data_IF_422394952438
#
_entry.id   IF_422394952438
#
_cell.length_a   1.000
_cell.length_b   1.000
_cell.length_c   1.000
_cell.angle_alpha   90.00
_cell.angle_beta   90.00
_cell.angle_gamma   90.00
#
_symmetry.space_group_name_H-M   'P 1'
#
loop_
_entity.id
_entity.type
_entity.pdbx_description
1 polymer ?
#
# COMPACT_ATOMS: atom_id res chain seq x y z
N UNK A 1 35.94 9.02 -18.74
CA UNK A 1 35.14 7.69 -18.87
C UNK A 1 34.96 6.80 -17.77
N UNK A 2 35.91 6.10 -17.65
CA UNK A 2 36.55 4.89 -16.23
C UNK A 2 36.36 5.90 -14.94
N UNK A 3 36.43 7.31 -15.04
CA UNK A 3 36.09 7.87 -13.46
C UNK A 3 34.63 7.73 -13.31
N UNK A 4 33.76 8.64 -14.52
CA UNK A 4 32.07 8.60 -14.21
C UNK A 4 31.79 7.12 -13.54
N UNK A 5 32.12 6.29 -14.52
CA UNK A 5 32.11 5.12 -14.23
C UNK A 5 32.38 4.55 -12.47
N UNK A 6 33.64 4.64 -12.07
CA UNK A 6 33.79 4.87 -10.61
C UNK A 6 33.03 5.29 -9.84
N UNK A 7 32.45 6.91 -10.40
CA UNK A 7 31.53 7.67 -9.49
C UNK A 7 30.19 6.46 -9.31
N UNK A 8 29.82 6.56 -10.16
CA UNK A 8 28.37 5.82 -10.60
C UNK A 8 28.79 4.65 -9.84
N UNK A 9 29.80 3.52 -9.75
CA UNK A 9 29.33 2.36 -9.32
C UNK A 9 29.87 2.14 -7.25
N UNK A 10 29.90 3.35 -6.88
CA UNK A 10 30.71 3.34 -5.58
C UNK A 10 29.37 2.94 -4.85
N UNK A 11 30.12 2.07 -3.67
CA UNK A 11 29.47 1.08 -2.67
C UNK A 11 30.13 2.01 -1.51
N UNK A 12 28.87 2.08 -0.61
CA UNK A 12 29.06 2.41 1.01
C UNK A 12 29.44 1.40 1.53
N UNK A 13 30.76 1.91 2.19
CA UNK A 13 31.20 0.58 3.10
C UNK A 13 30.67 0.80 4.65
N UNK A 14 30.14 0.27 5.28
CA UNK A 14 29.76 0.10 6.62
C UNK A 14 30.83 -0.24 7.44
N UNK A 15 31.57 0.77 7.59
CA UNK A 15 32.36 0.46 8.80
C UNK A 15 31.57 -0.31 10.16
N UNK A 16 32.02 -1.34 11.07
CA UNK A 16 31.58 -2.06 11.62
C UNK A 16 31.13 -1.48 13.09
N UNK A 17 32.19 -0.40 13.52
CA UNK A 17 31.67 0.54 14.39
C UNK A 17 30.72 1.61 14.17
N UNK A 18 29.91 1.82 13.05
CA UNK A 18 29.23 2.74 12.67
C UNK A 18 27.53 2.00 12.85
N UNK A 19 27.68 0.61 12.80
CA UNK A 19 26.63 0.09 12.82
C UNK A 19 26.16 0.15 14.24
N UNK A 20 27.08 -0.04 14.99
CA UNK A 20 26.85 -0.21 16.49
C UNK A 20 26.18 1.44 17.16
N UNK A 21 26.74 2.93 16.23
CA UNK A 21 26.31 4.33 17.00
C UNK A 21 24.80 4.28 16.32
N UNK A 22 23.73 3.81 16.83
CA UNK A 22 22.21 4.72 16.68
C UNK A 22 22.26 5.36 18.21
N UNK A 23 22.36 6.65 17.81
CA UNK A 23 21.83 8.10 19.06
C UNK A 23 20.51 7.97 19.28
N UNK A 24 19.40 7.04 18.54
CA UNK A 24 18.36 6.81 18.74
C UNK A 24 18.09 5.68 19.55
N UNK A 25 16.95 6.39 20.85
CA UNK A 25 16.46 5.01 21.95
C UNK A 25 16.03 3.86 21.10
N UNK A 26 16.51 2.43 21.34
CA UNK A 26 15.61 1.27 21.17
C UNK A 26 14.63 1.44 21.50
N UNK A 27 13.19 1.68 21.44
CA UNK A 27 12.03 1.64 21.90
C UNK A 27 10.71 0.82 21.25
N UNK A 28 11.05 0.26 20.35
CA UNK A 28 10.14 -0.60 19.61
C UNK A 28 10.46 -1.96 19.30
N UNK A 29 9.25 -2.84 20.66
CA UNK A 29 9.60 -4.47 20.60
C UNK A 29 8.66 -5.14 19.29
N UNK A 30 9.33 -6.78 19.18
CA UNK A 30 9.12 -7.24 18.05
C UNK A 30 7.12 -6.89 17.43
N UNK A 31 6.63 -7.00 18.69
CA UNK A 31 4.89 -6.79 18.83
C UNK A 31 4.31 -5.48 18.00
N UNK A 32 5.13 -4.45 18.50
CA UNK A 32 5.18 -3.02 17.65
C UNK A 32 5.69 -3.12 16.43
N UNK A 33 6.39 -3.57 16.10
CA UNK A 33 6.91 -3.60 14.28
C UNK A 33 6.32 -4.72 13.62
N UNK A 34 5.33 -5.75 14.28
CA UNK A 34 4.29 -6.60 14.01
C UNK A 34 3.22 -5.71 13.50
N UNK A 35 3.07 -4.96 14.51
CA UNK A 35 1.92 -3.70 14.35
C UNK A 35 2.08 -3.02 13.28
N UNK A 36 3.32 -2.33 13.55
CA UNK A 36 3.08 -0.67 12.50
C UNK A 36 3.29 -2.12 11.00
N UNK A 37 4.11 -2.55 10.83
CA UNK A 37 4.23 -4.15 9.45
C UNK A 37 2.33 -4.26 9.17
N UNK A 38 1.68 -4.37 9.92
CA UNK A 38 0.12 -4.61 9.26
C UNK A 38 -0.10 -3.46 8.70
N UNK A 39 -0.20 -2.66 10.03
CA UNK A 39 -1.04 -0.97 10.24
C UNK A 39 -0.66 -0.28 8.68
N UNK A 40 0.44 -0.56 8.24
CA UNK A 40 1.07 0.36 6.96
C UNK A 40 0.36 -0.85 5.87
N UNK A 41 0.77 -2.25 5.71
CA UNK A 41 0.13 -2.70 5.13
C UNK A 41 -1.68 -2.54 4.53
N UNK A 42 -2.14 -2.65 6.07
CA UNK A 42 -4.15 -2.60 5.75
C UNK A 42 -4.48 -1.15 5.83
N UNK A 43 -4.29 -1.28 4.55
CA UNK A 43 -4.92 0.07 4.19
C UNK A 43 -6.02 -0.11 2.53
N UNK A 44 -6.14 0.89 2.08
CA UNK A 44 -7.03 1.46 1.07
C UNK A 44 -6.86 0.19 0.20
N UNK A 45 -5.67 -0.45 -0.01
CA UNK A 45 -5.89 -1.87 -0.99
C UNK A 45 -6.80 -2.74 -0.31
N UNK A 46 -6.84 -3.38 0.52
CA UNK A 46 -7.49 -4.13 0.86
C UNK A 46 -9.00 -3.78 1.30
N UNK A 47 -9.14 -2.44 1.41
CA UNK A 47 -10.54 -1.86 1.66
C UNK A 47 -11.48 -1.67 0.68
N UNK A 48 -10.72 -0.93 -0.65
CA UNK A 48 -11.42 -0.36 -2.16
C UNK A 48 -10.59 -1.27 -2.99
N UNK A 49 -9.98 -1.65 -3.36
CA UNK A 49 -9.28 -2.40 -4.64
C UNK A 49 -9.76 -4.37 -4.47
N UNK A 50 -9.78 -4.31 -3.48
CA UNK A 50 -10.27 -5.55 -3.65
C UNK A 50 -12.22 -5.69 -4.25
N UNK A 51 -12.46 -4.60 -4.17
CA UNK A 51 -14.43 -4.73 -4.21
C UNK A 51 -13.98 -4.22 -5.96
N UNK A 52 -13.07 -3.55 -6.67
CA UNK A 52 -13.04 -2.96 -7.57
C UNK A 52 -12.29 -3.60 -8.76
N UNK A 53 -11.59 -4.38 -7.99
CA UNK A 53 -10.84 -5.69 -8.63
C UNK A 53 -11.44 -7.09 -9.32
N UNK A 54 -12.65 -7.29 -7.73
CA UNK A 54 -13.61 -8.33 -7.78
C UNK A 54 -14.93 -7.88 -8.69
N UNK A 55 -15.03 -6.41 -8.99
CA UNK A 55 -15.67 -6.01 -9.70
C UNK A 55 -15.68 -5.87 -11.54
N UNK A 56 -14.64 -5.24 -11.20
CA UNK A 56 -13.89 -4.85 -13.24
C UNK A 56 -12.84 -5.41 -13.30
N UNK A 57 -12.51 -6.75 -13.00
CA UNK A 57 -11.16 -7.35 -13.49
C UNK A 57 -11.24 -8.90 -13.09
N UNK A 58 -11.51 -9.52 -12.31
CA UNK A 58 -11.16 -10.71 -11.75
C UNK A 58 -12.19 -11.73 -11.71
N UNK A 59 -13.44 -10.68 -11.02
CA UNK A 59 -14.47 -11.30 -10.27
C UNK A 59 -14.02 -12.19 -9.42
N UNK A 60 -15.29 -13.66 -9.22
CA UNK A 60 -14.50 -14.37 -8.08
C UNK A 60 -13.31 -14.86 -7.81
N UNK A 61 -12.86 -15.11 -9.15
CA UNK A 61 -10.82 -15.27 -9.01
C UNK A 61 -10.08 -14.06 -8.50
N UNK A 62 -10.70 -13.32 -8.24
CA UNK A 62 -9.99 -12.01 -6.77
C UNK A 62 -9.57 -12.78 -6.35
N UNK A 63 -9.53 -14.30 -5.43
CA UNK A 63 -9.25 -14.90 -4.54
C UNK A 63 -7.68 -15.47 -5.00
N UNK A 64 -7.73 -15.91 -6.15
CA UNK A 64 -6.46 -16.38 -6.78
C UNK A 64 -5.94 -15.21 -6.72
N UNK A 65 -6.45 -13.86 -7.19
CA UNK A 65 -5.26 -12.32 -7.92
C UNK A 65 -4.76 -12.06 -6.07
N UNK A 66 -5.19 -12.03 -5.07
CA UNK A 66 -4.52 -12.07 -3.50
C UNK A 66 -3.77 -12.76 -3.69
N UNK A 67 -3.51 -14.45 -3.68
CA UNK A 67 -2.83 -15.62 -4.17
C UNK A 67 -1.68 -14.72 -4.00
N UNK A 68 -1.66 -14.95 -5.53
CA UNK A 68 -0.16 -14.50 -6.77
C UNK A 68 0.55 -13.28 -6.14
N UNK A 69 -0.85 -12.17 -5.22
CA UNK A 69 0.36 -11.34 -5.05
C UNK A 69 0.52 -11.08 -3.42
N UNK A 70 0.36 -12.30 -3.46
CA UNK A 70 0.74 -12.52 -1.62
C UNK A 70 2.04 -13.58 -2.07
N UNK A 71 1.88 -14.35 -2.47
CA UNK A 71 3.46 -15.14 -2.88
C UNK A 71 4.37 -14.07 -3.46
N UNK A 72 4.28 -13.42 -4.18
CA UNK A 72 5.06 -12.56 -4.98
C UNK A 72 5.12 -11.40 -3.56
N UNK A 73 5.03 -11.17 -2.79
CA UNK A 73 4.93 -10.58 -1.72
C UNK A 73 5.79 -10.90 -0.70
N UNK A 74 5.74 -12.52 -0.63
CA UNK A 74 6.32 -13.17 0.61
C UNK A 74 7.68 -12.92 -0.32
N UNK A 75 8.13 -13.56 -0.85
CA UNK A 75 8.91 -13.84 -1.82
C UNK A 75 10.26 -12.36 -1.85
N UNK A 76 9.61 -11.48 -1.69
CA UNK A 76 10.10 -10.12 -1.43
C UNK A 76 10.60 -9.55 -0.29
N UNK A 77 9.25 -10.09 0.85
CA UNK A 77 10.18 -9.62 1.78
C UNK A 77 10.98 -10.61 2.72
N UNK A 78 10.84 -11.81 2.15
CA UNK A 78 11.91 -12.72 2.71
C UNK A 78 13.57 -11.70 2.11
N UNK A 79 13.51 -11.34 1.01
CA UNK A 79 14.86 -10.45 0.33
C UNK A 79 15.27 -9.54 1.33
N UNK A 80 13.96 -8.86 1.59
CA UNK A 80 14.25 -7.72 2.64
C UNK A 80 14.41 -7.79 4.21
N UNK A 81 14.21 -9.12 4.48
CA UNK A 81 14.27 -9.68 5.96
C UNK A 81 16.22 -9.74 5.89
N UNK A 82 16.47 -10.76 4.90
CA UNK A 82 17.82 -11.07 4.77
C UNK A 82 18.65 -9.57 4.84
N UNK A 83 18.43 -8.75 3.88
CA UNK A 83 18.98 -7.32 4.37
C UNK A 83 19.01 -6.89 5.56
N UNK A 84 17.65 -6.37 6.12
CA UNK A 84 17.69 -6.52 7.22
C UNK A 84 18.74 -6.43 8.37
N UNK A 85 17.97 -8.04 7.80
CA UNK A 85 19.05 -8.90 9.30
C UNK A 85 21.09 -8.51 8.75
N UNK A 86 21.29 -8.04 7.88
CA UNK A 86 22.72 -7.75 7.07
C UNK A 86 23.23 -6.34 7.92
N UNK A 87 22.10 -5.63 7.31
CA UNK A 87 22.23 -4.16 7.47
C UNK A 87 21.34 -3.64 8.32
N UNK A 88 21.28 -3.48 9.81
CA UNK A 88 20.57 -2.49 10.81
C UNK A 88 20.52 -1.42 10.39
N UNK A 89 20.42 -0.55 9.46
CA UNK A 89 20.65 1.11 9.19
C UNK A 89 19.01 1.25 9.28
N UNK A 90 18.46 2.17 8.90
CA UNK A 90 17.20 3.17 8.96
C UNK A 90 17.85 3.40 7.67
N UNK A 91 16.63 3.27 6.62
CA UNK A 91 16.99 3.47 4.83
C UNK A 91 16.40 2.73 3.77
N UNK A 92 15.44 1.79 4.39
CA UNK A 92 14.68 0.31 3.38
C UNK A 92 15.68 0.11 2.31
N UNK A 93 15.23 -0.14 0.62
CA UNK A 93 15.47 -0.61 -0.43
C UNK A 93 16.65 0.54 -0.71
N UNK A 94 16.51 1.56 -0.57
CA UNK A 94 18.24 2.45 -0.68
C UNK A 94 19.21 2.00 -0.30
N UNK A 95 19.28 2.12 1.38
CA UNK A 95 20.34 1.76 1.44
C UNK A 95 20.79 0.44 1.38
N UNK A 96 20.37 -0.36 1.37
CA UNK A 96 20.38 -2.06 0.92
C UNK A 96 21.17 -1.77 -0.64
N UNK A 97 20.55 -0.90 -1.77
CA UNK A 97 21.17 -1.12 -3.25
C UNK A 97 22.14 -0.05 -3.01
N UNK A 98 22.23 0.69 -2.00
CA UNK A 98 23.90 1.97 -2.07
C UNK A 98 24.97 0.50 -1.44
N UNK A 99 24.30 -0.14 -0.73
CA UNK A 99 25.82 -1.74 0.04
C UNK A 99 25.94 -2.72 -0.84
N UNK A 100 24.57 -2.83 -1.97
CA UNK A 100 24.98 -3.87 -2.53
C UNK A 100 25.20 -4.06 -4.14
N UNK A 101 24.47 -2.77 -4.83
CA UNK A 101 25.56 -2.64 -6.38
C UNK A 101 25.94 -1.23 -6.64
N UNK A 102 25.66 -0.61 -5.98
CA UNK A 102 26.33 0.72 -5.87
C UNK A 102 25.48 2.26 -5.74
N UNK A 103 26.01 3.22 -6.56
CA UNK A 103 25.39 4.46 -6.06
C UNK A 103 24.27 4.59 -7.20
N UNK A 104 24.26 4.37 -8.76
CA UNK A 104 23.70 4.71 -9.12
C UNK A 104 22.36 4.23 -9.64
N UNK A 105 21.98 3.02 -8.89
CA UNK A 105 21.28 2.28 -8.68
C UNK A 105 20.31 2.45 -7.70
N UNK A 106 21.00 2.93 -6.54
CA UNK A 106 20.42 3.64 -5.45
C UNK A 106 19.89 4.99 -5.49
N UNK A 107 20.53 5.49 -6.40
CA UNK A 107 19.88 6.96 -6.95
C UNK A 107 18.82 6.78 -7.93
N UNK A 108 18.50 5.21 -8.23
CA UNK A 108 17.46 5.52 -9.11
C UNK A 108 16.48 5.13 -8.45
N UNK A 109 16.63 3.72 -7.25
CA UNK A 109 15.46 3.15 -6.50
C UNK A 109 15.11 4.33 -5.62
N UNK A 110 15.66 5.21 -5.08
CA UNK A 110 15.77 6.29 -3.82
C UNK A 110 14.72 7.14 -4.53
N UNK A 111 14.66 7.90 -6.18
CA UNK A 111 13.75 9.15 -6.36
C UNK A 111 12.64 7.80 -6.72
N UNK A 112 13.23 6.57 -7.35
CA UNK A 112 11.16 5.72 -7.04
C UNK A 112 10.42 5.85 -5.66
N UNK A 113 11.44 5.23 -4.35
CA UNK A 113 10.37 5.11 -3.34
C UNK A 113 9.90 6.78 -2.63
N UNK A 114 10.65 7.88 -3.34
CA UNK A 114 10.02 9.34 -3.16
C UNK A 114 8.56 9.31 -3.78
N UNK A 115 8.58 8.84 -5.10
CA UNK A 115 7.29 9.25 -6.31
C UNK A 115 6.25 8.37 -5.42
N UNK A 116 7.10 6.56 -5.11
CA UNK A 116 6.03 5.71 -4.21
C UNK A 116 4.95 6.08 -3.12
N UNK A 117 6.19 6.53 -2.14
CA UNK A 117 5.39 7.54 -0.98
C UNK A 117 4.21 8.90 -1.29
N UNK A 118 4.83 9.28 -1.76
CA UNK A 118 4.03 11.02 -2.43
C UNK A 118 2.84 9.74 -3.06
N UNK A 119 2.47 9.02 -4.13
CA UNK A 119 1.18 8.54 -4.69
C UNK A 119 0.73 7.62 -3.65
N UNK A 120 1.24 7.07 -2.44
CA UNK A 120 1.01 5.89 -1.43
C UNK A 120 -0.02 7.03 -1.17
N UNK A 121 0.55 8.38 -0.38
CA UNK A 121 0.12 9.14 0.75
C UNK A 121 -1.05 9.64 -0.41
N UNK A 122 -0.88 10.48 -1.22
CA UNK A 122 -2.28 11.31 -2.02
C UNK A 122 -3.27 9.82 -2.09
N UNK A 123 -3.02 8.40 -2.51
CA UNK A 123 -4.02 7.10 -2.39
C UNK A 123 -4.95 7.61 -1.12
N UNK A 124 -3.86 7.25 -0.24
CA UNK A 124 -4.81 7.02 1.17
C UNK A 124 -5.79 7.98 1.67
N UNK A 125 -5.27 9.30 1.18
CA UNK A 125 -5.83 10.81 1.74
C UNK A 125 -7.42 10.77 0.51
N UNK A 126 -7.39 10.20 -1.09
CA UNK A 126 -8.18 10.12 -1.53
C UNK A 126 -9.49 8.88 -1.32
N UNK A 127 -9.30 7.60 -0.37
CA UNK A 127 -9.48 6.83 0.02
C UNK A 127 -10.12 7.17 1.23
N UNK A 128 -9.74 7.78 1.96
CA UNK A 128 -10.40 8.47 2.92
C UNK A 128 -11.56 9.48 2.65
N UNK A 129 -10.83 10.09 2.09
CA UNK A 129 -12.71 11.24 0.96
C UNK A 129 -13.70 10.32 0.43
N UNK A 130 -13.02 9.25 -0.44
CA UNK A 130 -14.22 8.11 -0.71
C UNK A 130 -15.17 7.58 0.14
N UNK A 131 -14.66 7.09 1.68
CA UNK A 131 -15.54 6.50 2.32
C UNK A 131 -16.41 7.43 3.03
N UNK A 132 -15.75 8.58 3.27
CA UNK A 132 -16.54 9.50 3.86
C UNK A 132 -17.80 10.32 3.20
N UNK A 133 -17.51 10.13 1.35
CA UNK A 133 -18.12 10.35 0.73
C UNK A 133 -19.15 9.57 1.21
N UNK A 134 -18.87 8.27 0.64
CA UNK A 134 -19.82 7.09 0.65
C UNK A 134 -20.78 7.22 1.87
N UNK A 135 -20.30 7.37 3.24
CA UNK A 135 -21.46 7.56 4.16
C UNK A 135 -22.16 8.97 4.02
N UNK A 136 -22.10 10.02 3.62
CA UNK A 136 -22.69 10.99 3.25
C UNK A 136 -23.45 10.98 1.99
N UNK A 137 -23.53 9.76 1.50
CA UNK A 137 -24.23 9.55 0.21
C UNK A 137 -24.02 10.19 -0.87
N UNK A 138 -23.11 10.71 -0.78
CA UNK A 138 -22.22 11.32 -2.03
C UNK A 138 -22.62 12.63 -2.74
N UNK A 139 -23.09 13.50 -1.20
CA UNK A 139 -23.17 14.76 -1.08
C UNK A 139 -21.98 15.16 -2.00
N UNK A 140 -20.66 15.09 -1.45
CA UNK A 140 -19.52 15.88 -1.15
C UNK A 140 -18.87 16.13 -2.38
N UNK A 141 -19.24 14.79 -3.18
CA UNK A 141 -18.62 14.60 -4.80
C UNK A 141 -19.36 15.57 -5.68
N UNK A 142 -20.63 15.76 -5.34
CA UNK A 142 -21.63 16.63 -5.98
C UNK A 142 -21.61 17.99 -5.74
N UNK A 143 -21.70 18.69 -4.56
CA UNK A 143 -20.69 19.94 -3.97
C UNK A 143 -19.55 20.01 -4.83
N UNK A 144 -18.04 19.28 -4.90
CA UNK A 144 -17.32 18.96 -5.47
C UNK A 144 -17.03 19.57 -7.08
N UNK A 145 -17.70 19.03 -7.42
CA UNK A 145 -18.69 18.82 -8.81
C UNK A 145 -18.74 20.40 -9.49
N UNK A 146 -19.62 21.27 -8.37
CA UNK A 146 -20.30 22.47 -8.67
C UNK A 146 -19.40 23.62 -8.20
N UNK A 147 -18.26 23.12 -6.94
CA UNK A 147 -17.72 24.58 -6.95
C UNK A 147 -15.71 24.21 -8.06
N UNK A 148 -15.54 23.14 -8.42
CA UNK A 148 -14.25 22.95 -8.69
C UNK A 148 -14.72 21.47 -9.91
N UNK A 149 -15.35 22.14 -11.06
CA UNK A 149 -15.16 21.09 -11.83
C UNK A 149 -13.65 20.91 -12.55
N UNK A 150 -13.18 19.44 -12.74
CA UNK A 150 -11.98 19.63 -13.76
C UNK A 150 -12.09 18.73 -14.94
N UNK A 151 -12.34 18.93 -16.40
CA UNK A 151 -13.11 18.19 -17.13
C UNK A 151 -12.09 17.99 -18.00
N UNK A 152 -11.04 17.07 -17.65
CA UNK A 152 -9.88 16.46 -18.48
C UNK A 152 -9.94 15.39 -18.55
N UNK A 153 -10.04 14.45 -19.37
CA UNK A 153 -10.32 13.22 -19.89
C UNK A 153 -9.49 12.13 -18.84
N UNK A 154 -8.21 12.72 -18.67
CA UNK A 154 -6.64 11.74 -17.70
C UNK A 154 -7.53 12.20 -16.43
N UNK A 155 -7.89 13.31 -15.66
CA UNK A 155 -7.77 13.74 -14.08
C UNK A 155 -9.26 12.77 -13.47
N UNK A 156 -8.79 13.47 -12.29
CA UNK A 156 -10.55 13.21 -11.35
C UNK A 156 -11.79 14.44 -11.79
N UNK A 157 -13.02 14.10 -12.44
CA UNK A 157 -14.09 15.26 -12.63
C UNK A 157 -14.26 16.35 -11.92
N UNK A 158 -13.72 15.98 -10.35
CA UNK A 158 -13.43 17.27 -9.98
C UNK A 158 -12.38 17.29 -9.03
N UNK A 159 -11.76 18.57 -8.72
CA UNK A 159 -10.96 18.70 -7.16
C UNK A 159 -11.57 18.10 -5.85
N UNK A 160 -10.89 17.42 -5.72
CA UNK A 160 -11.53 16.81 -4.14
C UNK A 160 -10.50 17.83 -2.72
N UNK A 161 -11.20 19.06 -2.32
CA UNK A 161 -11.09 19.63 -1.28
C UNK A 161 -10.25 18.89 -0.55
N UNK A 162 -11.57 18.03 0.33
CA UNK A 162 -10.87 17.13 1.70
C UNK A 162 -9.97 16.35 1.72
N UNK A 163 -9.44 15.61 0.58
CA UNK A 163 -8.40 15.10 0.72
C UNK A 163 -6.87 15.75 0.31
N UNK A 164 -7.18 16.91 -0.45
CA UNK A 164 -6.19 18.10 -0.49
C UNK A 164 -6.19 18.54 1.28
N UNK A 165 -7.38 18.77 1.90
CA UNK A 165 -6.58 19.55 3.17
C UNK A 165 -6.56 18.54 4.04
N UNK A 166 -6.59 17.25 4.74
CA UNK A 166 -6.58 16.42 5.49
C UNK A 166 -4.77 15.82 4.80
N UNK A 167 -4.11 16.07 3.65
CA UNK A 167 -2.82 15.84 3.22
C UNK A 167 -1.79 16.71 3.76
N UNK A 168 -2.86 18.31 3.68
CA UNK A 168 -1.80 19.51 3.81
C UNK A 168 -2.14 19.54 5.52
N UNK A 169 -2.90 19.48 6.45
CA UNK A 169 -3.02 19.15 7.85
C UNK A 169 -1.82 18.07 8.44
N UNK A 170 -1.97 17.05 7.91
CA UNK A 170 -0.90 15.99 8.25
C UNK A 170 0.59 16.58 7.59
N UNK A 171 0.76 16.98 6.92
CA UNK A 171 1.90 18.10 6.41
C UNK A 171 1.96 19.06 7.47
N UNK A 172 1.76 19.79 8.30
CA UNK A 172 1.43 20.30 9.13
C UNK A 172 2.36 19.48 10.15
N UNK A 173 1.41 18.64 10.51
CA UNK A 173 1.24 17.70 11.70
C UNK A 173 2.80 17.45 11.67
N UNK A 174 3.13 16.91 10.11
CA UNK A 174 4.31 16.46 10.63
C UNK A 174 5.57 17.24 10.52
N UNK A 175 5.43 18.55 10.24
CA UNK A 175 6.53 19.63 9.82
C UNK A 175 6.62 20.23 11.63
N UNK A 176 5.52 20.27 12.30
CA UNK A 176 5.81 20.65 13.71
C UNK A 176 6.41 19.55 14.47
N UNK A 177 6.89 18.47 14.11
CA UNK A 177 7.18 17.05 14.76
C UNK A 177 6.26 16.24 15.79
N UNK A 178 5.44 16.08 15.69
CA UNK A 178 4.75 15.80 16.07
C UNK A 178 5.07 14.77 16.47
N UNK A 179 5.58 13.77 17.72
CA UNK A 179 6.17 12.48 17.77
C UNK A 179 4.92 11.50 17.72
N UNK A 180 4.78 10.43 16.53
CA UNK A 180 4.30 9.32 16.46
C UNK A 180 4.48 8.79 17.57
N UNK A 181 3.06 8.45 18.26
CA UNK A 181 3.80 7.09 19.80
C UNK A 181 3.06 5.97 19.02
N UNK A 182 4.12 5.13 19.53
CA UNK A 182 3.76 3.92 18.95
C UNK A 182 2.83 2.95 19.37
N UNK A 183 2.33 3.73 21.17
CA UNK A 183 0.57 3.40 21.85
C UNK A 183 -0.25 3.60 21.11
N UNK A 184 -0.35 4.88 20.39
CA UNK A 184 -1.46 5.19 19.29
C UNK A 184 -1.61 4.47 18.19
N UNK A 185 -0.41 3.82 17.36
CA UNK A 185 -0.54 3.04 16.33
C UNK A 185 -0.68 1.71 16.90
N UNK A 186 -0.43 1.14 17.75
CA UNK A 186 -0.54 0.12 18.26
C UNK A 186 -2.14 0.22 18.41
N UNK A 187 -2.91 0.92 19.04
CA UNK A 187 -4.77 0.90 19.17
C UNK A 187 -4.86 0.59 18.01
N UNK A 188 -4.66 2.05 16.80
CA UNK A 188 -4.96 1.97 15.51
C UNK A 188 -5.32 0.81 14.89
N UNK A 189 -4.44 0.10 14.82
CA UNK A 189 -4.08 -1.32 13.94
C UNK A 189 -4.39 -2.25 14.42
N UNK A 190 -4.32 -2.46 15.90
CA UNK A 190 -5.98 -3.33 17.18
C UNK A 190 -7.27 -2.98 16.36
N UNK A 191 -7.56 -1.84 16.38
CA UNK A 191 -8.83 -2.10 16.17
C UNK A 191 -9.17 -2.11 14.57
N UNK A 192 -8.02 -1.85 13.68
CA UNK A 192 -7.98 -2.11 12.16
C UNK A 192 -8.06 -3.41 12.23
N UNK A 193 -7.67 -4.57 12.64
CA UNK A 193 -7.74 -5.63 12.82
C UNK A 193 -9.07 -6.55 13.13
N UNK A 194 -9.76 -5.55 14.21
CA UNK A 194 -11.28 -5.76 14.86
C UNK A 194 -12.14 -5.47 13.58
N UNK A 195 -11.86 -4.52 12.85
CA UNK A 195 -12.90 -4.35 11.64
C UNK A 195 -12.42 -5.60 10.55
N UNK A 196 -11.18 -5.72 10.61
CA UNK A 196 -11.11 -7.09 9.13
C UNK A 196 -11.77 -8.03 9.84
N UNK A 197 -11.58 -8.40 11.39
CA UNK A 197 -11.80 -9.95 11.49
C UNK A 197 -13.96 -10.00 11.27
N UNK A 198 -14.24 -8.52 12.06
CA UNK A 198 -15.94 -8.49 11.39
C UNK A 198 -16.41 -8.22 10.46
N UNK A 199 -15.34 -7.93 9.20
CA UNK A 199 -16.28 -8.10 7.73
C UNK A 199 -15.62 -9.39 7.65
N UNK A 200 -15.16 -10.53 7.84
CA UNK A 200 -14.77 -11.74 7.64
C UNK A 200 -15.91 -12.55 7.85
N UNK A 201 -16.26 -12.35 9.81
CA UNK A 201 -17.10 -13.26 10.48
C UNK A 201 -19.27 -12.73 9.73
N UNK A 202 -18.61 -11.46 9.66
CA UNK A 202 -20.17 -11.09 9.27
C UNK A 202 -20.31 -11.29 7.66
N UNK A 203 -18.82 -11.60 6.65
CA UNK A 203 -19.43 -11.97 5.52
C UNK A 203 -19.38 -13.32 5.45
N UNK A 204 -19.33 -14.05 5.84
CA UNK A 204 -19.24 -15.71 6.09
C UNK A 204 -20.52 -16.27 6.39
N UNK A 205 -21.31 -15.37 7.49
CA UNK A 205 -22.41 -15.83 7.00
C UNK A 205 -23.66 -15.37 6.38
N UNK A 206 -23.16 -14.49 5.64
CA UNK A 206 -24.22 -14.08 4.13
C UNK A 206 -23.50 -14.93 2.42
N UNK A 207 -22.47 -15.07 2.89
CA UNK A 207 -21.48 -16.04 1.92
C UNK A 207 -22.58 -16.86 1.30
N UNK A 208 -23.02 -16.49 0.14
CA UNK A 208 -23.55 -17.50 -0.77
C UNK A 208 -22.50 -18.26 -1.66
N UNK A 209 -22.31 -19.42 -2.11
CA UNK A 209 -21.52 -19.72 -2.60
C UNK A 209 -21.81 -20.27 -4.20
N UNK A 210 -23.04 -19.55 -4.62
CA UNK A 210 -23.50 -19.26 -6.08
C UNK A 210 -23.05 -18.40 -6.50
N UNK A 211 -22.69 -17.81 -6.22
CA UNK A 211 -22.28 -16.16 -6.98
C UNK A 211 -20.62 -16.68 -7.31
N UNK A 212 -20.13 -17.56 -7.06
CA UNK A 212 -18.79 -17.85 -7.53
C UNK A 212 -18.81 -18.83 -9.10
N UNK A 213 -20.29 -19.60 -9.50
CA UNK A 213 -20.47 -20.18 -10.32
C UNK A 213 -21.84 -19.18 -11.26
N UNK A 214 -21.90 -17.94 -11.00
CA UNK A 214 -22.98 -17.20 -11.77
C UNK A 214 -23.02 -16.94 -13.44
N UNK A 215 -24.39 -17.92 -14.06
CA UNK A 215 -24.12 -18.27 -15.31
C UNK A 215 -24.25 -16.91 -15.98
N UNK A 216 -23.94 -16.73 -17.47
CA UNK A 216 -23.84 -15.50 -17.84
C UNK A 216 -25.42 -14.95 -18.50
N UNK A 217 -26.27 -15.84 -17.84
CA UNK A 217 -27.97 -15.34 -18.66
C UNK A 217 -28.21 -14.51 -16.78
N UNK A 218 -27.65 -14.99 -15.89
CA UNK A 218 -27.90 -14.48 -14.82
C UNK A 218 -27.45 -13.05 -14.19
N UNK A 219 -26.28 -12.66 -15.42
CA UNK A 219 -25.73 -11.39 -15.12
C UNK A 219 -27.09 -10.52 -15.52
N UNK A 220 -26.82 -9.15 -14.23
CA UNK A 220 -28.15 -8.27 -14.72
C UNK A 220 -27.58 -7.82 -16.22
N UNK A 221 -28.52 -6.76 -17.05
CA UNK A 221 -28.56 -6.16 -18.25
C UNK A 221 -27.43 -4.65 -17.61
N UNK A 222 -26.46 -4.26 -18.59
CA UNK A 222 -25.45 -3.15 -18.19
C UNK A 222 -24.34 -3.61 -17.32
N UNK A 223 -24.12 -4.60 -16.61
CA UNK A 223 -23.04 -4.74 -16.14
C UNK A 223 -22.12 -5.80 -16.39
N UNK A 224 -20.86 -4.81 -16.54
CA UNK A 224 -19.23 -6.02 -17.35
C UNK A 224 -18.99 -6.99 -16.52
N UNK A 225 -19.87 -7.81 -16.67
CA UNK A 225 -19.74 -9.38 -15.65
C UNK A 225 -18.54 -10.27 -16.42
N UNK A 226 -17.97 -10.52 -17.94
CA UNK A 226 -17.49 -10.88 -18.40
C UNK A 226 -18.49 -12.07 -18.97
N UNK A 227 -17.99 -13.20 -18.93
CA UNK A 227 -18.23 -14.92 -19.91
C UNK A 227 -19.18 -15.49 -18.32
N UNK A 228 -19.20 -15.11 -17.05
CA UNK A 228 -19.83 -15.45 -15.72
C UNK A 228 -18.59 -16.58 -15.26
N UNK A 229 -19.02 -17.60 -14.49
CA UNK A 229 -18.36 -18.62 -13.81
C UNK A 229 -17.41 -18.01 -12.77
N UNK A 230 -16.34 -18.80 -12.54
CA UNK A 230 -15.37 -18.26 -11.58
C UNK A 230 -14.20 -17.27 -12.32
N UNK A 231 -13.80 -17.57 -13.38
CA UNK A 231 -13.77 -16.91 -14.22
C UNK A 231 -13.71 -15.72 -15.53
N UNK A 232 -14.41 -14.93 -15.00
CA UNK A 232 -15.63 -14.10 -15.73
C UNK A 232 -14.39 -13.66 -16.65
N UNK A 233 -13.25 -13.13 -16.40
CA UNK A 233 -12.59 -12.41 -17.43
C UNK A 233 -11.41 -12.66 -17.93
N UNK A 234 -11.30 -14.50 -17.76
CA UNK A 234 -10.51 -15.88 -18.01
C UNK A 234 -9.05 -15.12 -16.76
N UNK A 235 -8.45 -16.18 -17.36
CA UNK A 235 -6.69 -16.02 -16.18
C UNK A 235 -6.14 -14.49 -16.41
N UNK A 236 -6.36 -14.29 -17.75
CA UNK A 236 -5.30 -12.65 -17.69
C UNK A 236 -6.40 -11.81 -16.57
N UNK A 237 -7.79 -11.84 -16.81
CA UNK A 237 -8.16 -10.71 -15.68
C UNK A 237 -8.00 -10.80 -14.28
N UNK A 238 -7.77 -12.65 -14.21
CA UNK A 238 -7.09 -12.52 -12.73
C UNK A 238 -5.38 -12.06 -12.50
N UNK A 239 -4.79 -12.27 -13.10
CA UNK A 239 -3.20 -11.45 -13.52
C UNK A 239 -3.14 -10.60 -13.15
N UNK A 240 -4.20 -9.49 -14.05
CA UNK A 240 -4.43 -8.31 -13.99
C UNK A 240 -4.89 -7.71 -12.81
N UNK A 241 -5.58 -8.58 -11.89
CA UNK A 241 -5.73 -8.34 -10.71
C UNK A 241 -5.00 -8.25 -9.89
N UNK A 242 -4.29 -9.39 -10.46
CA UNK A 242 -2.89 -10.02 -8.39
C UNK A 242 -1.73 -8.89 -8.88
N UNK A 243 -1.56 -7.99 -10.26
CA UNK A 243 -1.02 -6.55 -10.38
C UNK A 243 -1.36 -5.35 -9.54
N UNK A 244 -2.62 -4.99 -9.96
CA UNK A 244 -3.54 -4.34 -8.78
C UNK A 244 -3.51 -4.35 -7.13
N UNK A 245 -3.81 -6.08 -6.65
CA UNK A 245 -3.56 -6.57 -5.54
C UNK A 245 -2.48 -6.39 -5.04
N UNK A 246 -1.28 -6.19 -5.86
CA UNK A 246 -0.06 -5.85 -5.35
C UNK A 246 0.56 -4.91 -4.26
N UNK A 247 -0.43 -3.82 -4.62
CA UNK A 247 -0.98 -2.24 -4.09
C UNK A 247 -0.97 -2.85 -2.60
N UNK A 248 -2.36 -3.68 -2.50
CA UNK A 248 -2.38 -3.91 -1.35
C UNK A 248 -1.47 -4.56 -0.39
N UNK A 249 -0.41 -4.81 -0.66
CA UNK A 249 1.05 -5.64 -0.19
C UNK A 249 1.96 -4.29 -0.03
N UNK A 250 2.26 -3.46 -0.34
CA UNK A 250 2.81 -2.20 -0.33
C UNK A 250 3.11 -1.93 1.24
N UNK A 251 4.00 -1.61 2.02
CA UNK A 251 3.90 -1.18 3.18
C UNK A 251 5.53 -1.97 3.92
N UNK A 252 4.96 -2.79 4.12
CA UNK A 252 5.99 -3.95 4.58
C UNK A 252 7.86 -3.75 5.14
N UNK A 253 7.64 -2.58 3.80
CA UNK A 253 9.29 -1.94 3.83
C UNK A 253 9.12 -0.89 5.11
N UNK A 254 8.48 -0.58 5.56
CA UNK A 254 8.10 0.82 6.43
C UNK A 254 9.17 -0.16 7.76
N UNK A 255 9.31 -0.97 8.17
CA UNK A 255 9.87 -2.12 9.12
C UNK A 255 11.29 -2.10 8.55
N UNK A 256 11.83 -1.89 7.81
CA UNK A 256 13.08 -1.61 6.98
C UNK A 256 13.74 -0.69 7.69
N UNK A 257 12.74 0.64 7.83
CA UNK A 257 12.92 2.31 7.52
C UNK A 257 13.18 2.22 9.39
N UNK A 258 12.60 1.34 10.24
CA UNK A 258 12.58 1.72 11.93
C UNK A 258 13.98 0.68 12.30
N UNK A 259 15.02 0.36 11.70
CA UNK A 259 16.18 -0.43 11.77
C UNK A 259 16.95 0.25 12.93
N UNK A 260 17.22 1.14 12.71
CA UNK A 260 18.20 2.09 13.77
C UNK A 260 17.50 1.96 15.56
N UNK A 261 16.15 2.06 15.55
CA UNK A 261 15.63 2.23 16.56
C UNK A 261 14.79 0.62 17.21
N UNK A 262 15.11 -0.27 16.55
CA UNK A 262 14.61 -2.03 16.93
C UNK A 262 16.25 -2.26 18.24
#
# INVERSE_FOLDING_TARGET
MASCWKALTRRKHLDTLSLEESKLARVLNTVDLTALGVGSTLGVGVYVLAGDVSKNLAGPAVVLSFLFAAVASLFAALCYAEFGARVPKAGSAYIYSYVCVGEFIAFIIGWNLILEYAIGSASVAKGLSLYLDSLLNNTMKEAFRTIAPMNISFMSPHFDFFSFSASMSLTVALALGVKESSFMNNILTTLNMGVVLFVIIAGSWKANPQNWKISKQDIPPGVNGGKGGFFPFGFVGALKGAATCFYGFVGFDCIATTGEII
#
